data_IF_285004625771
#
_entry.id   IF_285004625771
#
_cell.length_a   1.000
_cell.length_b   1.000
_cell.length_c   1.000
_cell.angle_alpha   90.00
_cell.angle_beta   90.00
_cell.angle_gamma   90.00
#
_symmetry.space_group_name_H-M   'P 1'
#
loop_
_entity.id
_entity.type
_entity.pdbx_description
1 polymer ?
#
# COMPACT_ATOMS: atom_id res chain seq x y z
N UNK A 1 -4.58 2.11 -44.03
CA UNK A 1 -3.99 1.71 -42.91
C UNK A 1 -2.86 0.43 -42.82
N UNK A 2 -1.88 0.30 -41.97
CA UNK A 2 -0.69 -0.37 -41.73
C UNK A 2 -1.97 -1.18 -40.65
N UNK A 3 -1.66 -2.79 -40.85
CA UNK A 3 -2.56 -3.73 -39.90
C UNK A 3 -2.02 -3.80 -38.33
N UNK A 4 -2.63 -3.44 -37.61
CA UNK A 4 -1.92 -3.54 -35.84
C UNK A 4 -0.99 -4.80 -36.06
N UNK A 5 0.34 -5.02 -35.41
CA UNK A 5 0.76 -5.68 -34.70
C UNK A 5 0.04 -6.46 -33.70
N UNK A 6 -0.11 -8.27 -34.17
CA UNK A 6 -0.40 -8.90 -33.08
C UNK A 6 0.12 -8.68 -31.30
N UNK A 7 -0.61 -8.63 -30.60
CA UNK A 7 0.08 -9.03 -29.31
C UNK A 7 -1.08 -9.49 -28.26
N UNK A 8 0.32 -10.64 -27.67
CA UNK A 8 -0.82 -11.22 -25.90
C UNK A 8 -0.60 -10.52 -24.93
N UNK A 9 -1.37 -9.90 -24.38
CA UNK A 9 -1.97 -9.21 -22.96
C UNK A 9 -2.11 -10.23 -22.15
N UNK A 10 -1.25 -10.55 -21.02
CA UNK A 10 -1.78 -11.08 -20.05
C UNK A 10 -1.73 -10.23 -18.74
N UNK A 11 -3.31 -10.36 -18.47
CA UNK A 11 -3.69 -9.50 -17.55
C UNK A 11 -4.05 -10.19 -16.39
N UNK A 12 -2.60 -9.78 -15.24
CA UNK A 12 -2.41 -10.07 -13.42
C UNK A 12 -4.04 -9.97 -12.85
N UNK A 13 -4.32 -10.66 -12.24
CA UNK A 13 -5.43 -11.09 -10.78
C UNK A 13 -5.16 -11.73 -9.88
N UNK A 14 -5.33 -11.81 -8.77
CA UNK A 14 -5.78 -10.01 -8.42
C UNK A 14 -5.28 -8.98 -8.42
N UNK A 15 -5.68 -7.78 -9.06
CA UNK A 15 -4.84 -6.03 -9.13
C UNK A 15 -5.83 -5.14 -8.45
N UNK A 16 -5.42 -4.16 -8.80
CA UNK A 16 -6.19 -2.80 -8.57
C UNK A 16 -6.89 -2.72 -7.06
N UNK A 17 -7.52 -2.21 -6.81
CA UNK A 17 -8.46 -2.06 -5.07
C UNK A 17 -8.55 -3.39 -4.12
N UNK A 18 -7.68 -3.16 -3.39
CA UNK A 18 -8.17 -4.25 -1.92
C UNK A 18 -9.47 -3.85 -1.00
N UNK A 19 -9.53 -4.59 -0.36
CA UNK A 19 -10.57 -4.06 0.61
C UNK A 19 -10.17 -3.03 1.70
N UNK A 20 -9.20 -2.61 1.99
CA UNK A 20 -8.91 -1.52 2.83
C UNK A 20 -8.69 -0.40 2.34
N UNK A 21 -8.11 -0.34 0.83
CA UNK A 21 -8.14 0.46 0.12
C UNK A 21 -9.82 0.94 -0.05
N UNK A 22 -11.12 0.20 -0.56
CA UNK A 22 -12.22 0.53 -0.96
C UNK A 22 -12.50 1.32 0.32
N UNK A 23 -12.22 0.70 1.71
CA UNK A 23 -13.16 0.73 3.15
C UNK A 23 -12.41 2.14 3.18
N UNK A 24 -11.06 2.78 2.77
CA UNK A 24 -11.08 3.93 3.07
C UNK A 24 -11.77 5.11 2.35
N UNK A 25 -11.58 4.84 1.12
CA UNK A 25 -12.25 5.69 0.14
C UNK A 25 -13.70 5.65 0.57
N UNK A 26 -14.38 4.71 1.28
CA UNK A 26 -15.95 4.63 1.20
C UNK A 26 -16.36 5.61 2.69
N UNK A 27 -15.19 5.37 3.66
CA UNK A 27 -14.84 6.30 4.91
C UNK A 27 -15.36 7.28 4.44
N UNK A 28 -14.33 8.34 3.64
CA UNK A 28 -14.49 9.44 2.69
C UNK A 28 -15.88 10.27 2.54
N UNK A 29 -16.37 9.08 1.20
CA UNK A 29 -17.62 9.92 0.79
C UNK A 29 -18.51 9.48 2.31
N UNK A 30 -18.83 8.60 3.16
CA UNK A 30 -19.50 8.86 4.11
C UNK A 30 -19.41 9.80 5.20
N UNK A 31 -18.37 10.19 5.55
CA UNK A 31 -18.21 11.07 6.16
C UNK A 31 -18.86 12.62 5.53
N UNK A 32 -18.37 12.59 4.18
CA UNK A 32 -19.02 13.89 3.30
C UNK A 32 -20.53 13.65 2.89
N UNK A 33 -21.44 12.57 3.24
CA UNK A 33 -22.77 12.53 2.94
C UNK A 33 -23.10 12.65 4.62
N UNK A 34 -22.43 12.20 5.53
CA UNK A 34 -23.40 12.27 7.31
C UNK A 34 -23.05 13.72 7.52
N UNK A 35 -21.84 14.83 6.91
CA UNK A 35 -21.49 16.02 7.95
C UNK A 35 -21.73 17.33 6.71
N UNK A 36 -21.51 16.84 5.25
CA UNK A 36 -21.50 17.64 4.56
C UNK A 36 -19.92 18.21 4.36
N UNK A 37 -19.70 18.75 3.31
CA UNK A 37 -18.52 19.48 2.79
C UNK A 37 -17.94 20.87 3.73
N UNK A 38 -16.84 20.87 3.97
CA UNK A 38 -15.66 20.48 4.11
C UNK A 38 -15.65 19.12 5.03
N UNK A 39 -15.11 17.79 4.58
CA UNK A 39 -14.64 17.18 5.32
C UNK A 39 -12.60 17.35 5.26
N UNK A 40 -12.48 17.37 6.27
CA UNK A 40 -10.76 17.17 6.05
C UNK A 40 -10.29 15.82 6.57
N UNK A 41 -9.36 15.43 5.62
CA UNK A 41 -8.55 14.17 5.43
C UNK A 41 -6.79 14.64 5.71
N UNK A 42 -6.27 13.96 6.85
CA UNK A 42 -5.15 13.88 7.19
C UNK A 42 -4.28 12.98 6.37
N UNK A 43 -2.97 13.66 5.17
CA UNK A 43 -2.65 13.08 4.33
C UNK A 43 -3.35 12.36 3.33
N UNK A 44 -2.55 12.17 2.04
CA UNK A 44 -3.59 11.19 1.32
C UNK A 44 -4.37 10.05 1.87
N UNK A 45 -5.52 9.92 1.50
CA UNK A 45 -6.38 8.55 1.89
C UNK A 45 -5.51 7.35 1.59
N UNK A 46 -4.86 6.99 0.47
CA UNK A 46 -4.34 6.32 -0.47
C UNK A 46 -3.62 6.81 -1.18
N UNK A 47 -2.44 6.24 -1.59
CA UNK A 47 -1.84 6.91 -2.48
C UNK A 47 -2.14 6.84 -4.18
N UNK A 48 -2.90 7.65 -4.69
CA UNK A 48 -3.48 7.84 -6.00
C UNK A 48 -3.94 8.89 -6.46
N UNK A 49 -3.75 9.55 -6.72
CA UNK A 49 -4.20 10.92 -7.47
C UNK A 49 -5.40 10.69 -7.88
N UNK A 50 -5.67 10.33 -8.68
CA UNK A 50 -7.16 10.05 -9.13
C UNK A 50 -8.53 10.26 -8.10
N UNK A 51 -7.88 9.29 -7.38
CA UNK A 51 -8.87 8.68 -5.77
C UNK A 51 -8.62 10.46 -5.20
N UNK A 52 -7.84 11.33 -4.88
CA UNK A 52 -7.47 11.57 -3.66
C UNK A 52 -8.26 13.44 -5.12
N UNK A 53 -8.24 13.41 -6.12
CA UNK A 53 -8.50 14.58 -6.91
C UNK A 53 -9.84 14.01 -7.06
N UNK A 54 -10.71 13.37 -7.05
CA UNK A 54 -11.65 12.52 -7.08
C UNK A 54 -13.13 12.92 -5.77
N UNK A 55 -12.04 12.76 -4.41
CA UNK A 55 -12.49 12.85 -3.57
C UNK A 55 -12.61 15.21 -3.07
N UNK A 56 -11.82 15.59 -3.70
CA UNK A 56 -11.62 16.86 -3.47
C UNK A 56 -12.75 17.72 -4.46
N UNK A 57 -12.90 16.83 -5.30
CA UNK A 57 -14.65 17.31 -6.49
C UNK A 57 -15.45 16.96 -5.30
N UNK A 58 -15.49 15.93 -4.55
CA UNK A 58 -16.34 15.78 -3.47
C UNK A 58 -16.72 16.62 -2.03
N UNK A 59 -15.33 17.56 -1.91
CA UNK A 59 -15.59 18.94 -1.11
C UNK A 59 -14.71 18.11 0.26
N UNK A 60 -13.84 17.15 -0.05
CA UNK A 60 -12.79 16.56 0.63
C UNK A 60 -11.62 17.74 0.74
N UNK A 61 -11.04 18.01 1.66
CA UNK A 61 -10.12 19.17 1.86
C UNK A 61 -8.50 18.10 2.58
N UNK A 62 -7.60 17.55 1.86
CA UNK A 62 -6.57 17.08 2.01
C UNK A 62 -5.54 18.03 2.81
N UNK A 63 -4.87 17.21 4.18
CA UNK A 63 -3.69 18.50 4.99
C UNK A 63 -2.80 17.47 5.14
N UNK A 64 -1.80 17.97 5.47
CA UNK A 64 -0.74 17.27 6.16
C UNK A 64 -0.52 17.22 7.36
N UNK A 65 -1.05 18.41 8.35
CA UNK A 65 -1.21 18.16 9.69
C UNK A 65 -2.54 18.75 10.64
N UNK A 66 -2.74 18.31 11.86
CA UNK A 66 -4.33 18.67 12.11
C UNK A 66 -4.57 20.05 12.31
N UNK A 67 -3.44 20.71 12.96
CA UNK A 67 -3.35 22.14 13.07
C UNK A 67 -3.95 22.79 11.85
N UNK A 68 -4.13 22.48 10.83
CA UNK A 68 -4.88 23.06 9.26
C UNK A 68 -5.88 22.96 9.23
N UNK A 69 -6.91 22.11 10.13
CA UNK A 69 -8.06 21.09 10.65
C UNK A 69 -9.11 22.61 11.78
N UNK A 70 -10.11 23.04 11.36
CA UNK A 70 -10.94 23.38 12.00
C UNK A 70 -11.24 22.92 13.12
N UNK A 71 -11.68 22.84 14.70
CA UNK A 71 -11.95 21.95 15.61
C UNK A 71 -13.69 21.67 15.47
N UNK A 72 -14.54 22.44 14.99
CA UNK A 72 -15.93 22.11 14.74
C UNK A 72 -16.34 21.17 13.31
N UNK A 73 -14.95 20.63 12.35
CA UNK A 73 -15.03 19.98 11.70
C UNK A 73 -14.96 18.48 11.41
N UNK A 74 -15.08 17.60 10.85
CA UNK A 74 -14.76 16.33 10.63
C UNK A 74 -13.48 16.04 10.28
N UNK A 75 -12.88 15.14 10.47
CA UNK A 75 -11.18 14.89 10.38
C UNK A 75 -10.98 13.21 10.35
N UNK A 76 -10.97 13.27 9.05
CA UNK A 76 -10.27 11.43 8.42
C UNK A 76 -8.69 11.10 8.31
N UNK A 77 -8.42 10.37 9.47
CA UNK A 77 -7.17 9.79 9.58
C UNK A 77 -6.74 8.41 8.20
N UNK A 78 -5.88 8.63 7.47
CA UNK A 78 -5.89 8.20 6.08
C UNK A 78 -5.40 6.16 6.36
N UNK A 79 -5.37 5.53 5.44
CA UNK A 79 -5.31 4.04 5.36
C UNK A 79 -4.16 3.32 5.47
N UNK A 80 -3.33 4.56 5.84
CA UNK A 80 -1.23 4.01 6.44
C UNK A 80 -1.52 4.10 7.87
N UNK A 81 -2.72 4.75 8.93
CA UNK A 81 -2.35 4.80 10.03
C UNK A 81 -1.74 5.91 10.35
N UNK A 82 -1.73 6.30 11.78
CA UNK A 82 -1.13 7.47 12.31
C UNK A 82 -0.36 7.07 13.96
N UNK A 83 0.87 8.04 13.94
CA UNK A 83 1.14 8.19 15.35
C UNK A 83 0.00 8.06 16.29
N UNK A 84 0.45 7.39 17.77
CA UNK A 84 -0.47 7.85 19.19
C UNK A 84 -0.91 9.08 19.52
N UNK A 85 -0.11 9.76 18.66
CA UNK A 85 0.02 11.44 18.85
C UNK A 85 -1.05 12.55 18.50
N UNK A 86 -0.98 11.72 16.99
CA UNK A 86 -2.63 12.72 16.12
C UNK A 86 -3.95 11.84 17.00
N UNK A 87 -4.45 10.86 17.15
CA UNK A 87 -5.70 10.63 17.62
C UNK A 87 -5.44 11.61 19.03
N UNK A 88 -4.84 11.51 20.37
CA UNK A 88 -4.70 12.05 21.28
C UNK A 88 -4.81 13.35 21.07
N UNK A 89 -4.22 14.49 19.88
CA UNK A 89 -4.33 15.37 19.85
C UNK A 89 -5.70 15.63 19.34
N UNK A 90 -6.75 15.01 18.55
CA UNK A 90 -7.55 15.18 17.87
C UNK A 90 -8.73 15.20 19.10
N UNK A 91 -8.61 14.47 20.12
CA UNK A 91 -9.27 14.07 21.20
C UNK A 91 -9.52 15.37 22.05
N UNK A 92 -7.95 15.76 22.35
CA UNK A 92 -8.01 17.22 22.85
C UNK A 92 -8.64 18.47 22.92
N UNK A 93 -8.76 18.26 21.32
CA UNK A 93 -9.24 19.45 20.86
C UNK A 93 -10.53 19.23 20.44
N UNK A 94 -11.19 18.46 20.64
CA UNK A 94 -13.06 17.78 20.88
C UNK A 94 -13.38 17.55 19.26
N UNK A 95 -12.41 17.22 18.36
CA UNK A 95 -12.34 16.97 16.92
C UNK A 95 -13.40 16.04 16.88
N UNK A 96 -14.21 15.95 15.70
CA UNK A 96 -14.54 14.53 15.45
C UNK A 96 -14.05 13.95 14.46
N UNK A 97 -13.11 12.96 15.22
CA UNK A 97 -11.57 12.50 14.29
C UNK A 97 -12.57 11.00 13.74
N UNK A 98 -12.54 10.57 12.47
CA UNK A 98 -12.78 9.00 12.22
C UNK A 98 -11.14 8.56 11.53
N UNK A 99 -11.14 7.02 11.67
CA UNK A 99 -9.88 6.20 11.66
C UNK A 99 -10.27 5.80 10.24
N UNK A 100 -9.60 5.63 9.15
CA UNK A 100 -9.62 4.85 8.07
C UNK A 100 -8.22 4.30 8.09
N UNK A 101 -7.35 3.88 9.11
CA UNK A 101 -6.81 2.66 8.91
C UNK A 101 -7.02 1.27 8.79
N UNK A 102 -5.74 0.94 7.84
CA UNK A 102 -6.20 -0.53 7.51
C UNK A 102 -6.54 -1.26 8.44
N UNK A 103 -7.39 -2.33 8.80
CA UNK A 103 -7.36 -3.26 9.82
C UNK A 103 -6.23 -3.98 10.01
N UNK A 104 -5.21 -4.04 8.83
CA UNK A 104 -4.24 -5.42 8.97
C UNK A 104 -3.04 -4.27 9.21
N UNK A 105 -2.95 -2.97 9.38
CA UNK A 105 -2.06 -2.01 9.76
C UNK A 105 -2.46 -1.46 11.25
N UNK A 106 -3.42 -1.76 11.45
CA UNK A 106 -4.15 -1.69 12.76
C UNK A 106 -3.77 -2.87 13.98
N UNK A 107 -3.27 -4.64 12.93
CA UNK A 107 -2.63 -5.17 13.24
C UNK A 107 -1.75 -4.93 13.67
N UNK A 108 -0.56 -4.39 12.85
CA UNK A 108 0.52 -4.31 12.82
C UNK A 108 1.17 -2.97 14.23
N UNK A 109 0.04 -2.07 14.43
CA UNK A 109 0.23 -1.13 15.43
C UNK A 109 0.05 -2.13 16.74
N UNK A 110 -0.92 -3.05 16.80
CA UNK A 110 -1.36 -3.59 17.99
C UNK A 110 -0.29 -4.24 18.26
N UNK A 111 0.24 -5.01 17.35
CA UNK A 111 1.24 -6.50 17.75
C UNK A 111 2.70 -5.68 18.29
N UNK A 112 2.75 -4.41 17.76
CA UNK A 112 4.23 -3.71 18.34
C UNK A 112 3.90 -3.04 19.71
N UNK A 113 2.57 -2.23 19.54
CA UNK A 113 2.05 -2.25 21.07
C UNK A 113 2.22 -3.47 22.55
N UNK A 114 2.33 -4.66 21.94
CA UNK A 114 1.40 -5.86 22.63
C UNK A 114 3.46 -6.16 22.69
N UNK A 115 4.41 -6.52 21.68
CA UNK A 115 5.87 -6.45 22.40
C UNK A 115 6.33 -5.73 23.02
N UNK A 116 6.46 -4.43 22.77
CA UNK A 116 6.92 -3.32 23.92
C UNK A 116 5.95 -3.71 25.42
N UNK A 117 5.11 -3.99 25.75
CA UNK A 117 4.34 -4.09 26.83
C UNK A 117 4.63 -4.95 27.25
N UNK A 118 5.21 -6.47 26.73
CA UNK A 118 6.39 -7.71 27.06
C UNK A 118 7.66 -7.27 27.32
N UNK A 119 7.93 -6.42 27.31
CA UNK A 119 9.11 -5.51 27.69
C UNK A 119 10.26 -6.07 26.65
N UNK A 120 10.04 -5.75 25.29
CA UNK A 120 10.81 -6.74 23.65
C UNK A 120 10.74 -5.14 23.15
N UNK A 121 12.43 -4.95 22.83
CA UNK A 121 12.37 -3.71 21.77
C UNK A 121 11.85 -3.86 20.51
N UNK A 122 11.67 -3.45 20.11
CA UNK A 122 11.12 -3.54 18.35
C UNK A 122 11.97 -3.16 17.32
N UNK A 123 12.19 -4.15 16.36
CA UNK A 123 12.55 -3.96 15.54
C UNK A 123 11.66 -4.18 14.19
N UNK A 124 11.29 -2.73 13.03
CA UNK A 124 10.64 -2.61 12.30
C UNK A 124 11.16 -2.81 10.97
N UNK A 125 10.48 -3.42 10.01
CA UNK A 125 11.15 -3.25 8.54
C UNK A 125 10.49 -2.56 7.99
N UNK A 126 10.67 -1.42 7.20
CA UNK A 126 9.77 -0.89 6.46
C UNK A 126 10.48 0.39 5.79
N UNK A 127 10.22 1.00 5.02
CA UNK A 127 10.69 2.31 4.43
C UNK A 127 10.83 3.32 5.68
N UNK A 128 11.67 4.25 5.55
CA UNK A 128 11.86 5.50 5.98
C UNK A 128 10.94 6.52 4.72
N UNK A 129 10.46 7.32 6.23
CA UNK A 129 9.20 8.05 5.53
C UNK A 129 8.16 7.76 4.74
N UNK A 130 7.59 6.55 5.01
CA UNK A 130 6.82 6.04 4.56
C UNK A 130 5.64 6.50 5.73
N UNK A 131 4.02 6.85 5.32
CA UNK A 131 3.16 6.87 6.02
C UNK A 131 3.05 5.84 7.57
N UNK A 132 3.15 4.73 6.42
CA UNK A 132 2.90 3.51 7.11
C UNK A 132 3.83 3.20 8.72
N UNK A 133 5.14 3.73 8.19
CA UNK A 133 6.06 3.51 9.25
C UNK A 133 6.10 4.91 10.20
N UNK A 134 5.84 5.49 9.58
CA UNK A 134 5.76 6.91 10.64
C UNK A 134 4.52 6.70 11.29
N UNK A 135 3.73 5.91 11.27
CA UNK A 135 2.29 5.75 12.16
C UNK A 135 2.72 4.75 12.91
N UNK A 136 3.59 3.41 12.97
CA UNK A 136 3.43 2.35 13.37
C UNK A 136 4.71 2.70 14.51
N UNK A 137 6.26 3.07 14.04
CA UNK A 137 7.06 3.80 14.84
C UNK A 137 6.53 4.64 16.26
N UNK A 138 5.08 5.54 15.40
CA UNK A 138 4.97 6.38 16.83
C UNK A 138 3.66 5.67 17.20
N UNK A 139 4.03 4.25 17.78
CA UNK A 139 2.62 3.80 18.61
C UNK A 139 3.25 3.55 19.86
N UNK A 140 4.94 3.44 19.98
CA UNK A 140 5.67 3.31 21.09
C UNK A 140 6.56 4.66 21.33
N UNK A 141 6.57 4.64 22.22
CA UNK A 141 8.13 5.68 22.70
C UNK A 141 9.23 6.11 21.71
N UNK A 142 9.59 7.06 21.77
CA UNK A 142 11.17 7.29 20.95
C UNK A 142 11.85 6.79 21.48
N UNK A 143 12.66 6.21 20.17
CA UNK A 143 13.81 5.03 20.70
C UNK A 143 13.68 4.04 20.71
N UNK A 144 12.04 3.10 21.39
CA UNK A 144 11.43 1.99 21.26
C UNK A 144 11.75 1.43 20.34
N UNK A 145 11.72 1.46 18.71
CA UNK A 145 11.72 1.24 17.86
C UNK A 145 12.77 1.59 16.79
N UNK A 146 13.31 0.22 16.28
CA UNK A 146 14.52 0.41 15.47
C UNK A 146 14.28 0.00 13.80
N UNK A 147 14.26 0.94 13.23
CA UNK A 147 13.78 0.91 11.45
C UNK A 147 15.14 0.06 11.09
N UNK A 148 14.68 -0.87 10.16
CA UNK A 148 15.71 -1.61 9.49
C UNK A 148 14.87 -1.61 8.13
N UNK A 149 15.84 -1.31 6.92
CA UNK A 149 15.31 -1.30 5.10
C UNK A 149 15.90 -2.81 4.63
N UNK A 150 17.27 -2.96 4.90
CA UNK A 150 17.88 -3.79 3.97
C UNK A 150 18.48 -4.65 5.45
N UNK A 151 19.19 -5.92 4.71
CA UNK A 151 20.40 -6.85 5.48
C UNK A 151 20.79 -6.08 6.11
N UNK A 152 22.01 -4.91 5.08
CA UNK A 152 22.71 -5.19 6.20
C UNK A 152 22.64 -3.70 7.19
N UNK A 153 21.87 -3.29 7.46
CA UNK A 153 21.43 -2.72 8.18
C UNK A 153 21.27 -3.37 9.39
N UNK A 154 20.78 -5.11 9.23
CA UNK A 154 20.66 -5.44 10.49
C UNK A 154 22.25 -5.85 11.32
N UNK A 155 23.34 -5.47 10.42
CA UNK A 155 24.54 -5.62 10.78
C UNK A 155 24.95 -4.44 11.81
N UNK A 156 24.15 -3.13 11.41
CA UNK A 156 24.68 -2.10 11.97
C UNK A 156 23.75 -1.33 13.28
N UNK A 157 22.62 -1.76 13.35
CA UNK A 157 22.16 -1.10 14.74
C UNK A 157 22.43 -1.80 15.86
N UNK A 158 22.18 -0.83 16.90
CA UNK A 158 22.50 -1.32 18.55
C UNK A 158 21.08 -1.67 19.22
N UNK A 159 20.98 -2.60 20.06
CA UNK A 159 20.12 -3.17 20.46
C UNK A 159 20.53 -2.91 22.00
N UNK A 160 19.21 -2.59 22.92
CA UNK A 160 19.53 -2.68 24.31
C UNK A 160 20.10 -4.10 24.86
N UNK A 161 18.78 -5.35 24.48
CA UNK A 161 19.31 -6.28 24.74
C UNK A 161 19.11 -7.04 23.77
N UNK A 162 19.72 -8.34 22.92
CA UNK A 162 19.77 -9.49 22.34
C UNK A 162 19.12 -10.28 22.65
N UNK A 163 18.50 -10.92 23.55
CA UNK A 163 17.71 -11.61 24.61
C UNK A 163 16.04 -11.05 24.10
N UNK A 164 15.47 -9.86 24.46
CA UNK A 164 14.35 -9.52 24.36
C UNK A 164 14.26 -8.12 23.36
N UNK A 165 13.47 -9.00 22.09
CA UNK A 165 13.68 -8.22 20.46
C UNK A 165 12.56 -8.85 20.39
N UNK A 166 12.08 -8.47 19.06
CA UNK A 166 10.52 -8.42 18.30
C UNK A 166 10.53 -8.02 17.22
N UNK A 167 10.40 -8.17 15.99
CA UNK A 167 10.00 -7.40 14.96
C UNK A 167 8.93 -7.50 14.45
N UNK A 168 8.50 -6.37 13.22
CA UNK A 168 7.06 -6.35 12.93
C UNK A 168 7.79 -5.90 11.31
N UNK A 169 6.35 -5.89 10.72
CA UNK A 169 6.70 -5.48 9.25
C UNK A 169 6.23 -4.47 8.44
N UNK A 170 6.64 -3.73 7.36
CA UNK A 170 5.16 -2.67 6.85
C UNK A 170 4.28 -3.78 5.92
N UNK A 171 2.94 -3.51 5.62
CA UNK A 171 2.28 -4.34 4.92
C UNK A 171 2.46 -4.85 3.96
N UNK A 172 3.23 -3.68 2.62
CA UNK A 172 3.80 -3.09 1.60
C UNK A 172 5.21 -3.90 1.06
N UNK A 173 5.58 -4.48 1.85
CA UNK A 173 7.08 -4.80 1.40
C UNK A 173 7.55 -5.98 0.14
N UNK A 174 8.04 -6.04 -0.09
CA UNK A 174 8.70 -7.21 -1.46
C UNK A 174 8.68 -8.79 -0.26
N UNK A 175 8.08 -9.75 -0.48
CA UNK A 175 8.02 -10.86 0.29
C UNK A 175 9.30 -11.65 0.11
N UNK A 176 10.06 -11.61 -0.76
CA UNK A 176 11.46 -12.29 -0.85
C UNK A 176 12.54 -10.88 -0.74
N UNK A 177 12.41 -9.88 -0.59
CA UNK A 177 13.57 -9.01 0.54
C UNK A 177 13.08 -9.37 1.99
N UNK A 178 12.13 -9.18 2.58
CA UNK A 178 11.86 -9.16 3.77
C UNK A 178 12.24 -10.55 4.11
N UNK A 179 11.78 -11.93 3.82
CA UNK A 179 12.35 -12.96 4.15
C UNK A 179 13.74 -12.86 4.38
N UNK A 180 14.51 -11.94 3.15
CA UNK A 180 16.19 -11.81 3.39
C UNK A 180 16.36 -11.16 5.20
N UNK A 181 15.74 -10.43 5.10
CA UNK A 181 15.95 -9.44 6.25
C UNK A 181 15.64 -9.99 7.50
N UNK A 182 14.78 -10.82 7.74
CA UNK A 182 14.33 -11.52 8.50
C UNK A 182 15.19 -12.90 8.85
N UNK A 183 16.07 -13.16 7.63
CA UNK A 183 16.86 -14.32 7.93
C UNK A 183 17.98 -13.45 8.70
N UNK A 184 18.79 -12.39 8.22
CA UNK A 184 19.79 -11.62 8.96
C UNK A 184 19.46 -11.48 10.30
N UNK A 185 18.06 -11.15 10.59
CA UNK A 185 17.75 -11.09 11.88
C UNK A 185 18.10 -11.96 12.56
N UNK A 186 17.32 -13.15 12.52
CA UNK A 186 17.11 -14.51 12.84
C UNK A 186 18.71 -15.06 12.90
N UNK A 187 19.92 -15.07 12.24
CA UNK A 187 21.01 -14.96 12.01
C UNK A 187 21.86 -14.12 13.76
N UNK A 188 21.79 -13.05 13.33
CA UNK A 188 22.14 -12.23 14.17
C UNK A 188 21.66 -12.34 15.71
N UNK A 189 20.27 -12.01 15.96
CA UNK A 189 19.66 -12.37 17.33
C UNK A 189 18.42 -13.76 17.52
N UNK A 190 19.25 -14.74 17.58
CA UNK A 190 18.13 -16.32 17.59
C UNK A 190 17.02 -16.36 18.43
N UNK A 191 17.21 -15.30 19.24
CA UNK A 191 15.66 -15.55 20.85
C UNK A 191 14.91 -14.19 19.73
N UNK A 192 15.23 -13.39 18.51
CA UNK A 192 14.26 -12.62 18.26
C UNK A 192 12.54 -13.00 17.97
N UNK A 193 11.43 -12.26 18.77
CA UNK A 193 10.36 -12.78 18.27
C UNK A 193 9.85 -11.98 17.21
N UNK A 194 9.32 -13.07 16.51
CA UNK A 194 8.53 -12.86 14.91
C UNK A 194 7.06 -12.19 15.41
N UNK A 195 6.63 -11.61 14.50
CA UNK A 195 4.73 -11.96 14.17
C UNK A 195 3.88 -13.17 14.37
N UNK A 196 3.00 -12.64 15.20
CA UNK A 196 2.03 -13.97 15.32
C UNK A 196 1.39 -14.47 14.21
N UNK A 197 1.37 -13.56 12.80
CA UNK A 197 1.19 -14.09 11.34
C UNK A 197 1.69 -12.88 10.74
N UNK A 198 1.87 -13.14 9.13
CA UNK A 198 2.75 -12.64 8.24
C UNK A 198 1.94 -11.08 8.27
N UNK A 199 3.17 -9.88 8.46
CA UNK A 199 2.47 -8.90 8.48
C UNK A 199 2.41 -8.36 7.28
N UNK A 200 2.85 -8.91 6.19
CA UNK A 200 2.55 -8.58 4.69
C UNK A 200 1.45 -8.79 4.55
N UNK A 201 0.78 -8.06 3.50
CA UNK A 201 -0.57 -8.19 3.74
C UNK A 201 -1.02 -9.21 2.63
N UNK A 202 -2.42 -9.56 2.55
CA UNK A 202 -2.52 -10.53 1.54
C UNK A 202 -2.64 -9.82 0.39
N UNK A 203 -3.30 -8.50 0.16
CA UNK A 203 -3.06 -7.83 -1.41
C UNK A 203 -1.78 -8.08 -1.56
N UNK A 204 -0.73 -7.56 -0.88
CA UNK A 204 0.59 -6.79 -1.47
C UNK A 204 0.98 -8.84 -1.83
N UNK A 205 1.05 -9.40 -1.06
CA UNK A 205 1.37 -11.17 -1.16
C UNK A 205 0.55 -11.52 -2.77
N UNK A 206 -0.93 -11.50 -3.24
CA UNK A 206 -0.98 -11.67 -3.93
C UNK A 206 -1.06 -11.27 -5.00
N UNK A 207 -1.02 -10.23 -5.33
CA UNK A 207 -0.45 -8.92 -6.49
C UNK A 207 0.42 -9.28 -6.71
N UNK A 208 1.89 -9.53 -5.98
CA UNK A 208 3.69 -10.07 -6.40
C UNK A 208 3.27 -11.84 -6.81
N UNK A 209 2.23 -12.66 -6.09
CA UNK A 209 2.10 -13.86 -7.08
C UNK A 209 1.85 -13.65 -8.48
N UNK A 210 0.47 -13.24 -8.41
CA UNK A 210 0.16 -12.46 -9.87
C UNK A 210 1.00 -11.93 -10.89
N UNK A 211 2.10 -10.93 -10.72
CA UNK A 211 3.22 -11.19 -11.13
C UNK A 211 3.99 -11.69 -11.55
N UNK A 212 4.77 -12.55 -10.66
CA UNK A 212 5.61 -14.00 -10.77
C UNK A 212 5.06 -15.12 -11.76
N UNK A 213 3.53 -15.16 -11.62
CA UNK A 213 3.13 -15.77 -12.93
C UNK A 213 2.69 -15.51 -13.77
N UNK A 214 3.03 -14.46 -14.16
CA UNK A 214 3.06 -13.76 -15.59
C UNK A 214 4.34 -13.29 -16.74
N UNK A 215 5.30 -13.20 -15.09
CA UNK A 215 6.45 -12.50 -15.87
C UNK A 215 7.61 -13.49 -16.70
N UNK A 216 7.19 -14.68 -16.59
CA UNK A 216 7.98 -15.67 -17.43
C UNK A 216 7.82 -15.61 -18.88
N UNK A 217 6.08 -15.18 -19.31
CA UNK A 217 5.40 -15.03 -20.30
C UNK A 217 5.60 -13.88 -21.26
N UNK A 218 6.38 -12.87 -20.53
CA UNK A 218 5.97 -11.45 -21.07
C UNK A 218 7.33 -10.69 -21.31
N UNK A 219 7.23 -10.10 -22.47
CA UNK A 219 8.32 -9.06 -23.24
C UNK A 219 8.76 -7.97 -22.05
N UNK A 220 7.28 -7.52 -21.31
CA UNK A 220 7.63 -6.44 -20.96
C UNK A 220 6.02 -5.96 -20.14
N UNK A 221 6.39 -5.50 -18.75
CA UNK A 221 5.25 -5.19 -17.74
C UNK A 221 4.89 -4.02 -17.82
N UNK A 222 3.82 -3.53 -17.38
CA UNK A 222 2.91 -2.31 -17.34
C UNK A 222 2.57 -2.29 -15.92
N UNK A 223 3.10 -1.75 -14.67
CA UNK A 223 2.34 -1.70 -13.56
C UNK A 223 1.32 -0.67 -13.33
N UNK A 224 -0.22 -0.56 -13.66
CA UNK A 224 -0.95 0.70 -12.87
C UNK A 224 -0.96 1.28 -11.50
N UNK A 225 -0.35 2.29 -11.40
CA UNK A 225 -0.13 2.95 -9.84
C UNK A 225 0.28 3.90 -9.99
N UNK A 226 0.44 4.65 -8.59
CA UNK A 226 1.07 5.72 -8.44
C UNK A 226 2.51 5.87 -7.79
N UNK A 227 3.89 6.45 -7.99
CA UNK A 227 5.03 6.68 -7.68
C UNK A 227 5.28 6.95 -5.87
N UNK A 228 4.64 7.27 -5.54
CA UNK A 228 4.61 7.16 -4.52
C UNK A 228 4.01 6.32 -3.27
N UNK A 229 3.34 5.09 -4.23
CA UNK A 229 2.81 3.99 -3.45
C UNK A 229 3.80 2.65 -3.58
N UNK A 230 4.23 2.38 -1.90
CA UNK A 230 5.29 1.22 -2.28
C UNK A 230 4.84 0.38 -2.34
N UNK A 231 3.72 -0.22 -2.42
CA UNK A 231 3.01 -1.80 -3.22
C UNK A 231 3.51 -1.69 -4.79
N UNK A 232 2.44 -0.38 -5.20
CA UNK A 232 2.77 -0.24 -6.79
C UNK A 232 4.67 -0.40 -7.28
N UNK A 233 5.13 -0.11 -6.62
CA UNK A 233 7.11 0.31 -6.82
C UNK A 233 7.46 -0.89 -7.04
N UNK A 234 7.15 -1.95 -5.88
CA UNK A 234 7.15 -3.21 -5.39
C UNK A 234 7.03 -4.19 -6.62
N UNK A 235 5.46 -3.89 -6.97
CA UNK A 235 5.55 -4.87 -8.46
C UNK A 235 6.46 -4.77 -9.33
N UNK A 236 6.68 -3.38 -9.79
CA UNK A 236 7.26 -3.27 -11.15
C UNK A 236 8.87 -4.13 -10.59
N UNK A 237 9.71 -3.71 -9.09
CA UNK A 237 10.58 -4.58 -8.92
C UNK A 237 10.89 -6.03 -9.01
N UNK A 238 9.75 -6.63 -8.47
CA UNK A 238 8.97 -8.20 -8.54
C UNK A 238 9.22 -8.76 -9.61
N UNK A 239 8.54 -7.69 -10.72
CA UNK A 239 8.40 -8.37 -12.16
C UNK A 239 9.56 -8.20 -12.86
N UNK A 240 10.60 -7.28 -12.62
CA UNK A 240 12.17 -7.24 -12.92
C UNK A 240 12.98 -8.28 -12.33
N UNK A 241 13.09 -8.30 -11.29
CA UNK A 241 13.62 -9.84 -10.33
C UNK A 241 13.36 -11.53 -10.60
N UNK A 242 12.00 -11.58 -11.44
CA UNK A 242 10.83 -12.49 -11.75
C UNK A 242 11.69 -12.30 -13.85
N UNK A 243 12.42 -12.01 -13.71
CA UNK A 243 12.65 -11.87 -15.73
C UNK A 243 12.45 -11.16 -16.35
N UNK A 244 11.31 -10.61 -15.64
CA UNK A 244 10.65 -9.38 -17.12
C UNK A 244 11.36 -8.22 -17.71
N UNK A 245 12.00 -8.42 -19.07
CA UNK A 245 13.11 -7.77 -19.52
C UNK A 245 12.86 -5.91 -19.28
N UNK A 246 11.47 -5.34 -18.93
CA UNK A 246 10.67 -4.63 -19.30
C UNK A 246 9.95 -4.18 -18.21
N UNK A 247 10.06 -3.29 -17.07
CA UNK A 247 8.67 -2.97 -16.32
C UNK A 247 8.74 -1.63 -15.64
N UNK A 248 7.39 -0.75 -15.96
CA UNK A 248 6.93 0.53 -15.60
C UNK A 248 5.95 0.54 -15.47
N UNK A 249 6.26 1.61 -14.36
CA UNK A 249 5.14 2.08 -13.66
C UNK A 249 4.46 3.30 -13.85
N UNK A 250 2.98 3.32 -14.38
CA UNK A 250 1.99 4.29 -15.01
C UNK A 250 1.20 4.54 -14.08
N UNK A 251 1.16 6.03 -14.53
CA UNK A 251 -0.16 6.26 -13.61
C UNK A 251 -1.71 6.29 -14.43
N UNK A 252 -1.66 6.38 -15.68
CA UNK A 252 -2.41 6.48 -16.90
C UNK A 252 -1.89 6.10 -18.00
N UNK A 253 -2.04 5.89 -18.98
CA UNK A 253 -2.14 5.78 -20.65
C UNK A 253 -0.74 6.73 -21.27
N UNK A 254 -1.04 7.58 -20.78
CA UNK A 254 -0.03 8.95 -21.13
C UNK A 254 1.16 8.91 -20.83
N UNK A 255 1.48 8.10 -19.66
CA UNK A 255 2.81 8.08 -19.39
C UNK A 255 3.35 6.75 -19.66
N UNK A 256 2.82 5.83 -20.23
CA UNK A 256 3.55 4.65 -21.60
C UNK A 256 4.79 5.23 -22.46
N UNK A 257 5.81 4.49 -22.04
CA UNK A 257 7.45 4.67 -22.61
C UNK A 257 6.62 3.78 -23.63
N UNK A 258 5.91 4.21 -25.05
CA UNK A 258 5.74 3.43 -26.34
C UNK A 258 7.19 3.22 -27.52
N UNK A 259 8.36 3.42 -27.07
CA UNK A 259 9.27 3.07 -27.47
C UNK A 259 9.94 1.48 -26.94
N UNK A 260 9.55 1.59 -25.15
CA UNK A 260 10.46 0.02 -25.22
C UNK A 260 8.93 -0.57 -25.36
N UNK A 261 8.16 -0.22 -26.08
CA UNK A 261 7.34 -1.62 -26.05
C UNK A 261 7.28 -1.96 -27.49
N UNK A 262 8.00 -1.31 -28.17
CA UNK A 262 8.79 -1.65 -29.80
C UNK A 262 8.56 -3.13 -30.54
N UNK A 263 8.40 -3.63 -30.91
CA UNK A 263 8.77 -5.47 -31.42
C UNK A 263 8.32 -6.59 -30.22
N UNK A 264 7.43 -6.29 -29.30
CA UNK A 264 7.29 -6.32 -28.09
C UNK A 264 5.95 -7.79 -28.37
N UNK A 265 5.97 -8.72 -28.25
CA UNK A 265 4.77 -10.13 -28.42
C UNK A 265 3.95 -10.53 -27.21
N UNK A 266 4.76 -10.41 -26.12
CA UNK A 266 3.60 -10.40 -25.19
C UNK A 266 4.02 -9.19 -24.00
N UNK A 267 2.58 -8.82 -23.55
CA UNK A 267 2.72 -7.24 -22.67
C UNK A 267 1.72 -8.01 -21.45
N UNK A 268 2.15 -7.93 -20.25
CA UNK A 268 1.86 -8.05 -18.97
C UNK A 268 0.79 -6.38 -18.19
N UNK A 269 0.10 -6.56 -18.01
CA UNK A 269 -1.06 -5.95 -17.00
C UNK A 269 -1.01 -6.46 -15.93
N UNK A 270 -0.58 -5.40 -14.73
CA UNK A 270 -1.41 -5.35 -13.13
C UNK A 270 -1.03 -4.05 -12.49
N UNK A 271 -1.60 -4.24 -11.42
CA UNK A 271 -2.24 -2.55 -11.01
C UNK A 271 -2.14 -3.10 -9.64
N UNK A 272 -0.98 -1.50 -8.84
CA UNK A 272 -1.08 -1.65 -7.34
C UNK A 272 -2.60 -1.53 -6.51
N UNK A 273 -2.68 -1.95 -5.61
CA UNK A 273 -3.68 -2.27 -4.28
C UNK A 273 -4.62 -0.95 -3.88
N UNK A 274 -3.66 0.07 -4.64
CA UNK A 274 -4.37 1.60 -4.97
C UNK A 274 -5.04 2.17 -6.11
N UNK A 275 -4.81 1.52 -7.33
CA UNK A 275 -5.26 1.79 -8.34
C UNK A 275 -6.54 1.23 -8.80
N UNK A 276 -7.32 2.32 -9.56
CA UNK A 276 -8.50 1.58 -9.90
C UNK A 276 -8.58 1.44 -11.13
N UNK A 277 -10.00 0.49 -11.33
CA UNK A 277 -10.06 -0.37 -12.74
C UNK A 277 -10.14 0.60 -13.85
N UNK A 278 -10.64 2.08 -13.85
CA UNK A 278 -10.74 2.73 -14.62
C UNK A 278 -9.94 3.00 -15.63
N UNK A 279 -8.56 3.64 -14.39
CA UNK A 279 -7.12 3.36 -14.57
C UNK A 279 -6.56 2.23 -15.62
N UNK A 280 -6.66 1.17 -15.35
CA UNK A 280 -6.40 0.01 -15.98
C UNK A 280 -6.89 -0.20 -17.46
N UNK A 281 -8.71 -0.13 -17.49
CA UNK A 281 -9.16 -0.19 -18.69
C UNK A 281 -8.46 1.52 -19.52
N UNK A 282 -7.97 2.17 -18.98
CA UNK A 282 -7.50 3.58 -19.82
C UNK A 282 -6.47 2.87 -20.39
N UNK A 283 -5.39 2.18 -19.62
CA UNK A 283 -4.04 1.77 -19.86
C UNK A 283 -4.38 0.38 -21.12
N UNK A 284 -5.15 -0.67 -21.01
CA UNK A 284 -5.93 -1.40 -21.75
C UNK A 284 -6.49 -1.13 -23.14
N UNK A 285 -7.29 0.44 -23.40
CA UNK A 285 -7.77 0.62 -24.40
C UNK A 285 -6.49 1.49 -25.20
N UNK A 286 -5.84 2.68 -24.35
CA UNK A 286 -4.30 2.88 -25.44
C UNK A 286 -3.64 1.49 -25.72
N UNK A 287 -3.48 0.20 -25.45
CA UNK A 287 -2.50 -0.55 -25.84
C UNK A 287 -3.55 -1.25 -27.11
N UNK A 288 -4.76 -1.48 -26.98
CA UNK A 288 -6.01 -1.52 -28.17
C UNK A 288 -5.74 -0.93 -29.52
N UNK A 289 -5.42 0.59 -29.30
CA UNK A 289 -5.56 1.21 -30.28
C UNK A 289 -4.16 1.43 -30.90
N UNK A 290 -3.20 0.68 -30.43
CA UNK A 290 -1.74 0.14 -31.33
C UNK A 290 -1.52 -1.26 -31.71
N UNK A 291 -2.35 -2.29 -30.76
CA UNK A 291 -1.90 -3.48 -31.05
C UNK A 291 -3.32 -4.26 -31.52
N UNK A 292 -3.12 -5.69 -32.39
CA UNK A 292 -4.25 -6.30 -31.95
C UNK A 292 -3.96 -6.86 -31.09
N UNK A 293 -4.89 -6.90 -30.05
CA UNK A 293 -4.76 -7.46 -28.52
C UNK A 293 -5.61 -8.40 -28.86
N UNK A 294 -4.85 -9.59 -27.86
CA UNK A 294 -5.34 -11.06 -27.54
C UNK A 294 -5.73 -11.22 -26.31
N UNK A 295 -6.26 -11.17 -25.11
CA UNK A 295 -6.06 -10.79 -23.70
C UNK A 295 -6.32 -12.29 -23.09
N UNK A 296 -5.76 -12.71 -22.06
CA UNK A 296 -5.54 -13.61 -21.27
C UNK A 296 -5.23 -13.58 -19.78
N UNK A 297 -6.61 -13.70 -19.10
CA UNK A 297 -6.51 -13.34 -18.42
C UNK A 297 -5.57 -14.35 -16.95
N UNK A 298 -4.53 -13.89 -16.09
CA UNK A 298 -4.05 -15.12 -15.17
C UNK A 298 -4.43 -14.64 -13.70
N UNK A 299 -5.03 -15.84 -13.17
CA UNK A 299 -6.06 -15.73 -11.82
C UNK A 299 -4.71 -16.38 -10.84
N UNK A 300 -4.29 -16.08 -10.16
CA UNK A 300 -3.63 -16.79 -8.80
C UNK A 300 -4.52 -16.75 -7.51
N UNK A 301 -5.75 -15.87 -7.50
CA UNK A 301 -5.98 -16.01 -5.96
C UNK A 301 -6.70 -15.29 -6.70
N UNK A 302 -8.12 -15.43 -5.54
CA UNK A 302 -9.87 -15.06 -4.90
C UNK A 302 -9.95 -14.09 -4.14
N UNK A 303 -9.90 -12.89 -3.82
CA UNK A 303 -9.91 -12.25 -2.73
C UNK A 303 -11.75 -11.69 -2.43
N UNK A 304 -11.85 -12.46 -1.44
CA UNK A 304 -13.50 -12.08 -0.88
C UNK A 304 -13.56 -11.29 0.33
N UNK A 305 -12.79 -10.75 0.91
CA UNK A 305 -12.26 -9.84 1.93
C UNK A 305 -13.23 -8.68 1.89
N UNK A 306 -13.67 -8.14 2.94
CA UNK A 306 -14.37 -6.79 3.39
C UNK A 306 -14.40 -6.69 4.65
N UNK A 307 -14.14 -5.51 4.64
CA UNK A 307 -13.42 -4.65 6.14
C UNK A 307 -14.70 -3.75 6.65
N UNK A 308 -15.62 -3.54 7.01
CA UNK A 308 -16.65 -2.83 8.41
C UNK A 308 -16.02 -1.12 7.95
N UNK A 309 -16.74 -0.28 7.97
CA UNK A 309 -16.43 1.48 8.30
C UNK A 309 -17.05 1.24 9.67
N UNK A 310 -16.23 2.63 10.57
CA UNK A 310 -16.40 2.31 11.67
C UNK A 310 -17.59 2.78 11.84
N UNK A 311 -18.10 3.13 13.17
CA UNK A 311 -19.58 2.47 13.68
C UNK A 311 -20.03 3.86 13.58
N UNK A 312 -19.41 5.29 13.69
CA UNK A 312 -19.54 6.14 13.26
C UNK A 312 -20.29 6.43 12.19
N UNK A 313 -20.00 5.86 10.86
CA UNK A 313 -20.52 6.14 10.50
C UNK A 313 -21.72 5.79 9.84
N UNK A 314 -21.72 4.26 10.67
CA UNK A 314 -23.40 3.00 10.07
C UNK A 314 -24.22 3.70 10.67
N UNK A 315 -24.37 4.21 11.62
CA UNK A 315 -25.53 4.70 12.32
C UNK A 315 -26.22 5.74 11.72
N UNK A 316 -27.53 6.05 11.37
CA UNK A 316 -28.34 7.17 10.78
C UNK A 316 -27.89 8.78 11.70
N UNK A 317 -27.61 9.82 10.98
CA UNK A 317 -28.20 11.17 11.65
C UNK A 317 -29.55 11.07 12.86
#
# INVERSE_FOLDING_TARGET
MTAKPPLNLYLAAPRGFCAGVDRAIRIVELALEKWGAPVYVRHEIVHNRYVVDGLRAKGAIFVEELEECPDDRPVVFSAHGVPKSVPAEAKNRQMIAVDATCPLVTKVHNEAARHHANGLQLIFIGHQGHPETVGTMGQLPEGEVILVETPEDVAKITVRDESRLAFSTQTTLSVDDTAAIVAALKARFPAITGPGHEDICYATTNRQAAVKAIAPKIDALLVVGAPNSSNSRRLVEVGSAAGCAYSQLVQRAADIDWRALEGIRALGITAGASATEVLIEEVIDAVRERFEVRIELVETAVENIEFKVPRILREPV
#
